data_IF_683161124250
#
_entry.id   IF_683161124250
#
_cell.length_a   1.000
_cell.length_b   1.000
_cell.length_c   1.000
_cell.angle_alpha   90.00
_cell.angle_beta   90.00
_cell.angle_gamma   90.00
#
_symmetry.space_group_name_H-M   'P 1'
#
loop_
_entity.id
_entity.type
_entity.pdbx_description
1 polymer ?
#
# COMPACT_ATOMS: atom_id res chain seq x y z
N UNK A 1 15.13 4.86 4.96
CA UNK A 1 14.39 3.88 4.78
C UNK A 1 13.43 3.62 5.99
N UNK A 2 12.07 4.13 5.94
CA UNK A 2 11.14 3.74 6.93
C UNK A 2 10.31 2.75 6.88
N UNK A 3 10.92 1.58 7.66
CA UNK A 3 10.15 0.21 8.00
C UNK A 3 8.83 0.36 8.64
N UNK A 4 8.70 1.61 9.25
CA UNK A 4 7.32 1.48 9.98
C UNK A 4 6.11 2.24 8.64
N UNK A 5 6.97 2.87 8.27
CA UNK A 5 5.97 3.52 6.76
C UNK A 5 5.15 2.33 6.09
N UNK A 6 6.43 1.11 5.81
CA UNK A 6 5.89 0.06 5.15
C UNK A 6 5.10 -0.62 5.59
N UNK A 7 5.04 -0.99 6.99
CA UNK A 7 4.01 -1.65 8.27
C UNK A 7 2.83 -0.90 8.20
N UNK A 8 2.23 0.57 7.83
CA UNK A 8 1.40 1.65 7.72
C UNK A 8 0.88 1.08 6.14
N UNK A 9 1.51 0.96 5.00
CA UNK A 9 1.19 0.69 4.30
C UNK A 9 0.48 -0.53 3.97
N UNK A 10 1.22 -1.78 4.49
CA UNK A 10 0.90 -2.90 4.04
C UNK A 10 -0.62 -3.00 4.87
N UNK A 11 -0.64 -2.72 6.44
CA UNK A 11 -1.77 -2.47 7.58
C UNK A 11 -3.09 -1.75 6.07
N UNK A 12 -2.54 -0.97 5.74
CA UNK A 12 -3.78 -0.42 4.71
C UNK A 12 -3.99 -1.19 3.37
N UNK A 13 -3.52 -1.85 3.15
CA UNK A 13 -3.96 -2.74 2.19
C UNK A 13 -4.78 -4.07 2.76
N UNK A 14 -3.90 -4.51 3.78
CA UNK A 14 -5.19 -5.12 4.19
C UNK A 14 -6.25 -5.11 5.33
N UNK A 15 -7.14 -3.94 5.63
CA UNK A 15 -7.84 -3.22 5.73
C UNK A 15 -8.59 -3.54 4.47
N UNK A 16 -8.19 -2.48 3.35
CA UNK A 16 -8.89 -2.68 1.99
C UNK A 16 -9.52 -3.81 1.44
N UNK A 17 -8.41 -4.91 1.61
CA UNK A 17 -8.77 -6.19 1.30
C UNK A 17 -10.00 -6.61 2.01
N UNK A 18 -10.08 -6.48 3.32
CA UNK A 18 -11.16 -6.66 4.20
C UNK A 18 -12.26 -5.73 4.14
N UNK A 19 -12.60 -5.09 3.16
CA UNK A 19 -13.48 -3.68 2.46
C UNK A 19 -13.75 -2.80 3.98
N UNK A 20 -12.84 -3.03 4.97
CA UNK A 20 -12.93 -1.73 5.64
C UNK A 20 -11.99 -0.50 4.97
N UNK A 21 -12.46 0.45 5.98
CA UNK A 21 -12.09 1.70 5.88
C UNK A 21 -10.58 2.09 6.61
N UNK A 22 -9.57 2.21 5.86
CA UNK A 22 -8.15 2.58 6.56
C UNK A 22 -7.89 3.70 7.13
N UNK A 23 -7.07 3.77 8.07
CA UNK A 23 -6.85 5.32 8.94
C UNK A 23 -6.00 6.39 7.99
N UNK A 24 -6.51 7.51 7.75
CA UNK A 24 -6.28 8.33 6.79
C UNK A 24 -4.45 8.64 6.80
N UNK A 25 -4.01 9.08 8.47
CA UNK A 25 -2.86 9.05 8.65
C UNK A 25 -1.64 7.60 7.94
N UNK A 26 -2.75 6.55 8.62
CA UNK A 26 -1.86 5.07 7.56
C UNK A 26 -1.36 5.07 6.16
N UNK A 27 -2.80 5.82 5.51
CA UNK A 27 -2.70 6.04 4.21
C UNK A 27 -1.66 6.98 3.90
N UNK A 28 -1.68 7.94 4.02
CA UNK A 28 -0.34 9.12 3.80
C UNK A 28 1.01 8.44 4.30
N UNK A 29 1.35 8.19 5.45
CA UNK A 29 2.44 7.44 5.93
C UNK A 29 3.30 6.00 4.81
N UNK A 30 2.12 5.22 4.68
CA UNK A 30 2.25 4.00 3.66
C UNK A 30 2.51 4.61 2.10
N UNK A 31 2.19 5.47 1.57
CA UNK A 31 2.14 6.06 0.60
C UNK A 31 3.14 6.98 0.55
N UNK A 32 3.81 7.61 1.43
CA UNK A 32 5.33 7.72 1.15
C UNK A 32 6.09 7.19 1.26
N UNK A 33 6.62 5.54 2.15
CA UNK A 33 6.86 4.61 2.13
C UNK A 33 7.42 4.09 0.69
N UNK A 34 6.06 3.51 0.43
CA UNK A 34 6.38 3.28 -0.93
C UNK A 34 7.04 4.23 -2.02
N UNK A 35 6.27 5.11 -2.06
CA UNK A 35 6.72 6.30 -3.32
C UNK A 35 8.41 6.42 -3.03
N UNK A 36 9.03 6.36 -2.05
CA UNK A 36 9.98 6.33 -1.68
C UNK A 36 10.86 4.93 -2.21
N UNK A 37 10.41 4.07 -1.84
CA UNK A 37 10.86 2.82 -1.79
C UNK A 37 11.09 2.87 -4.00
N UNK A 38 9.59 3.43 -4.54
CA UNK A 38 9.81 3.06 -5.64
C UNK A 38 11.17 3.74 -6.72
N UNK A 39 10.81 4.90 -5.69
CA UNK A 39 12.53 6.03 -6.36
C UNK A 39 13.62 5.17 -6.14
N UNK A 40 13.90 4.45 -5.57
CA UNK A 40 15.06 3.51 -5.04
C UNK A 40 14.61 2.21 -6.06
N UNK A 41 13.81 2.06 -6.65
CA UNK A 41 13.39 0.50 -6.83
C UNK A 41 12.21 0.46 -8.50
N UNK A 42 12.45 1.36 -9.10
CA UNK A 42 11.12 1.55 -10.20
C UNK A 42 10.86 0.38 -11.13
N UNK A 43 11.51 -0.47 -11.22
CA UNK A 43 11.28 -1.62 -11.60
C UNK A 43 10.08 -2.64 -10.62
N UNK A 44 10.28 -2.25 -9.60
CA UNK A 44 9.27 -2.95 -9.12
C UNK A 44 7.53 -2.69 -9.00
N UNK A 45 6.81 -3.30 -9.87
CA UNK A 45 5.62 -3.56 -10.44
C UNK A 45 4.41 -3.06 -9.27
N UNK A 46 4.57 -4.07 -8.65
CA UNK A 46 3.90 -4.29 -7.04
C UNK A 46 3.45 -3.20 -6.32
N UNK A 47 4.85 -2.17 -6.44
CA UNK A 47 5.27 -1.85 -5.38
C UNK A 47 4.67 -0.05 -5.80
N UNK A 48 4.82 0.04 -7.22
CA UNK A 48 4.50 0.82 -7.69
C UNK A 48 2.91 1.20 -7.99
N UNK A 49 2.10 -0.13 -8.02
CA UNK A 49 0.67 -0.50 -8.37
C UNK A 49 0.32 0.22 -6.84
N UNK A 50 0.93 -0.48 -6.00
CA UNK A 50 0.45 -0.46 -4.10
C UNK A 50 0.54 1.53 -3.86
N UNK A 51 1.82 2.27 -4.21
CA UNK A 51 2.29 3.16 -4.11
C UNK A 51 1.24 4.27 -4.95
N UNK A 52 0.54 3.83 -6.50
CA UNK A 52 -0.35 4.86 -7.06
C UNK A 52 -1.70 4.26 -6.00
N UNK A 53 -1.92 3.11 -5.97
CA UNK A 53 -3.58 2.94 -5.44
C UNK A 53 -3.35 3.96 -3.93
N UNK A 54 -2.26 3.93 -2.94
CA UNK A 54 -2.73 4.64 -1.98
C UNK A 54 -2.64 5.97 -1.89
N UNK A 55 -1.63 6.97 -2.93
CA UNK A 55 -1.38 8.48 -3.09
C UNK A 55 -2.88 8.56 -3.52
N UNK A 56 -3.65 7.50 -4.79
CA UNK A 56 -5.01 8.02 -4.95
C UNK A 56 -5.86 8.26 -3.99
N UNK A 57 -6.05 6.90 -2.68
CA UNK A 57 -7.11 7.18 -1.35
C UNK A 57 -6.29 8.67 -0.91
N UNK A 58 -4.76 9.03 -0.61
CA UNK A 58 -4.88 9.94 -0.06
C UNK A 58 -5.36 11.24 -0.28
N UNK A 59 -5.53 11.50 -1.71
CA UNK A 59 -6.00 12.86 -2.18
C UNK A 59 -7.90 12.71 -2.14
N UNK A 60 -7.90 11.37 -1.90
CA UNK A 60 -9.83 11.38 -1.69
C UNK A 60 -10.24 10.74 -2.73
N UNK A 61 -9.50 9.83 -3.69
CA UNK A 61 -10.42 9.28 -4.41
C UNK A 61 -10.55 7.73 -3.77
N UNK A 62 -11.21 7.16 -4.47
CA UNK A 62 -12.07 5.97 -4.41
C UNK A 62 -10.90 4.56 -5.30
N UNK A 63 -10.58 3.44 -4.34
CA UNK A 63 -10.75 2.69 -5.39
C UNK A 63 -11.68 1.50 -5.24
N UNK A 64 -11.87 0.83 -6.48
CA UNK A 64 -12.95 0.07 -7.27
C UNK A 64 -12.63 -1.28 -6.17
N UNK A 65 -13.21 -1.43 -4.96
CA UNK A 65 -12.98 -2.63 -3.85
C UNK A 65 -13.75 -4.07 -4.62
N UNK A 66 -14.25 -3.89 -5.43
CA UNK A 66 -14.95 -5.63 -5.77
C UNK A 66 -14.17 -6.71 -5.70
N UNK A 67 -14.60 -7.77 -5.75
CA UNK A 67 -13.90 -8.44 -5.51
C UNK A 67 -12.49 -9.41 -5.91
N UNK A 68 -12.48 -8.36 -7.23
CA UNK A 68 -10.30 -8.06 -7.59
C UNK A 68 -10.21 -7.29 -7.41
N UNK A 69 -10.47 -6.56 -6.61
CA UNK A 69 -9.93 -5.12 -6.20
C UNK A 69 -9.20 -5.63 -4.68
N UNK A 70 -10.35 -6.00 -4.08
CA UNK A 70 -9.69 -6.63 -2.38
C UNK A 70 -8.79 -7.74 -2.87
N UNK A 71 -8.78 -8.87 -3.75
CA UNK A 71 -8.11 -9.51 -3.97
C UNK A 71 -6.60 -9.41 -4.34
N UNK A 72 -6.50 -7.97 -5.00
CA UNK A 72 -5.55 -7.22 -5.81
C UNK A 72 -4.34 -6.55 -4.31
N UNK A 73 -5.47 -5.87 -3.36
CA UNK A 73 -5.15 -4.90 -2.20
C UNK A 73 -4.69 -6.62 -1.38
N UNK A 74 -5.26 -7.76 -0.97
CA UNK A 74 -4.35 -9.04 0.00
C UNK A 74 -3.00 -8.65 -0.81
N UNK A 75 -3.12 -8.99 -1.74
CA UNK A 75 -1.64 -9.96 -2.53
C UNK A 75 -0.32 -8.69 -2.32
N UNK A 76 -1.07 -7.26 -2.72
CA UNK A 76 0.17 -6.25 -2.11
C UNK A 76 0.28 -6.39 -0.87
N UNK A 77 -0.50 -6.37 -0.04
CA UNK A 77 -0.10 -6.36 1.40
C UNK A 77 0.75 -7.16 1.48
N UNK A 78 0.85 -8.87 1.04
CA UNK A 78 1.61 -10.19 1.36
C UNK A 78 3.26 -8.90 1.13
N UNK A 79 2.82 -8.84 -0.30
CA UNK A 79 4.41 -8.22 -0.93
C UNK A 79 5.34 -7.09 -0.02
N UNK A 80 4.59 -6.05 0.64
CA UNK A 80 4.86 -5.11 1.41
C UNK A 80 5.28 -5.53 2.71
N UNK A 81 4.50 -6.47 3.04
CA UNK A 81 4.88 -6.93 4.13
C UNK A 81 6.14 -7.90 4.63
N UNK A 82 6.71 -9.10 3.63
CA UNK A 82 7.48 -9.20 3.24
C UNK A 82 8.63 -8.56 2.86
N UNK A 83 8.59 -7.59 2.07
CA UNK A 83 9.58 -6.45 2.04
C UNK A 83 10.17 -5.92 3.64
N UNK A 84 9.07 -5.38 4.35
CA UNK A 84 9.11 -4.88 5.58
C UNK A 84 10.09 -5.72 6.44
N UNK A 85 9.59 -6.65 6.28
CA UNK A 85 10.22 -8.32 7.39
C UNK A 85 11.68 -8.43 6.72
N UNK A 86 12.07 -7.78 5.36
CA UNK A 86 13.33 -8.09 5.22
C UNK A 86 14.36 -7.37 5.19
N UNK A 87 14.06 -5.99 5.76
CA UNK A 87 14.64 -4.67 6.09
C UNK A 87 14.86 -4.62 7.64
#
# INVERSE_FOLDING_TARGET
MNRKGLLDAAAVLEDLAAGLEPDRGRIVAGAQALEAMHADHPSWRDMTDAAFGLQALAAGGALDLDAKGCARAARLAEIVRSLADSL
#
